data_IF_415415805331
#
_entry.id   IF_415415805331
#
_cell.length_a   1.000
_cell.length_b   1.000
_cell.length_c   1.000
_cell.angle_alpha   90.00
_cell.angle_beta   90.00
_cell.angle_gamma   90.00
#
_symmetry.space_group_name_H-M   'P 1'
#
loop_
_entity.id
_entity.type
_entity.pdbx_description
1 polymer ?
#
# COMPACT_ATOMS: atom_id res chain seq x y z
N UNK A 1 15.49 -10.71 -18.18
CA UNK A 1 15.14 -10.84 -17.30
C UNK A 1 14.40 -10.96 -16.33
N UNK A 2 14.16 -11.91 -15.97
CA UNK A 2 12.36 -12.22 -14.97
C UNK A 2 13.00 -11.24 -13.33
N UNK A 3 11.75 -10.41 -13.18
CA UNK A 3 11.31 -9.66 -12.04
C UNK A 3 11.22 -10.90 -10.84
N UNK A 4 11.08 -10.36 -9.80
CA UNK A 4 10.57 -10.68 -8.88
C UNK A 4 9.44 -10.01 -8.07
N UNK A 5 8.56 -10.40 -7.82
CA UNK A 5 7.76 -9.86 -6.87
C UNK A 5 7.37 -10.72 -5.73
N UNK A 6 7.40 -10.03 -4.60
CA UNK A 6 7.01 -10.30 -3.18
C UNK A 6 6.16 -9.69 -2.62
N UNK A 7 5.01 -10.16 -2.49
CA UNK A 7 3.69 -9.31 -2.06
C UNK A 7 3.07 -10.19 -0.41
N UNK A 8 2.19 -9.57 -0.05
CA UNK A 8 1.70 -9.92 1.37
C UNK A 8 1.54 -9.36 2.22
N UNK A 9 0.57 -9.49 3.35
CA UNK A 9 -0.28 -8.22 4.73
C UNK A 9 2.00 -8.40 5.10
N UNK A 10 1.16 -7.32 5.83
CA UNK A 10 2.08 -5.79 7.00
C UNK A 10 2.70 -6.98 8.09
N UNK A 11 4.26 -7.87 8.36
CA UNK A 11 4.07 -8.53 9.34
C UNK A 11 4.85 -10.30 8.72
N UNK A 12 4.09 -10.17 7.30
CA UNK A 12 4.63 -11.64 7.00
C UNK A 12 6.10 -12.25 6.36
N UNK A 13 6.84 -10.88 6.65
CA UNK A 13 8.30 -11.53 6.41
C UNK A 13 9.13 -11.30 5.18
N UNK A 14 8.33 -10.42 4.41
CA UNK A 14 8.74 -9.75 2.85
C UNK A 14 9.64 -9.14 2.88
N UNK A 15 10.08 -8.52 3.75
CA UNK A 15 11.78 -7.85 3.87
C UNK A 15 12.73 -8.64 3.91
N UNK A 16 12.75 -9.51 4.82
CA UNK A 16 13.65 -10.59 4.92
C UNK A 16 13.64 -11.28 3.85
N UNK A 17 12.79 -12.06 2.98
CA UNK A 17 12.65 -12.47 1.73
C UNK A 17 13.27 -11.69 0.81
N UNK A 18 12.96 -10.46 0.71
CA UNK A 18 13.17 -9.91 -0.50
C UNK A 18 14.93 -9.65 -0.61
N UNK A 19 15.92 -9.26 0.85
CA UNK A 19 17.19 -9.08 1.28
C UNK A 19 17.94 -10.33 0.82
N UNK A 20 17.49 -11.83 1.10
CA UNK A 20 17.94 -12.89 1.12
C UNK A 20 18.04 -12.83 -0.40
N UNK A 21 16.97 -12.57 -1.29
CA UNK A 21 17.14 -13.18 -2.64
C UNK A 21 18.42 -12.12 -3.23
N UNK A 22 18.02 -10.61 -2.89
CA UNK A 22 18.64 -9.98 -3.05
C UNK A 22 19.75 -10.15 -3.05
N UNK A 23 20.67 -10.61 -1.93
CA UNK A 23 22.13 -10.91 -1.76
C UNK A 23 22.48 -11.75 -2.44
N UNK A 24 21.60 -13.11 -2.59
CA UNK A 24 22.05 -14.53 -3.63
C UNK A 24 22.28 -13.90 -5.52
N UNK A 25 21.50 -13.25 -5.83
CA UNK A 25 20.77 -12.96 -7.05
C UNK A 25 21.78 -11.01 -7.65
N UNK A 26 22.35 -10.57 -6.64
CA UNK A 26 22.86 -9.71 -7.04
C UNK A 26 21.17 -8.27 -7.13
N UNK A 27 20.43 -8.47 -6.40
CA UNK A 27 19.08 -7.42 -6.97
C UNK A 27 19.40 -6.62 -6.29
N UNK A 28 18.27 -6.01 -6.65
CA UNK A 28 17.82 -4.49 -6.80
C UNK A 28 15.94 -4.57 -5.73
N UNK A 29 16.09 -3.90 -4.47
CA UNK A 29 14.73 -4.16 -3.98
C UNK A 29 13.78 -2.84 -3.52
N UNK A 30 12.96 -3.09 -4.67
CA UNK A 30 11.81 -1.77 -5.49
C UNK A 30 10.45 -2.04 -4.50
N UNK A 31 10.56 -0.65 -4.13
CA UNK A 31 9.21 -0.61 -2.77
C UNK A 31 7.88 -0.17 -3.69
N UNK A 32 7.30 -1.12 -2.99
CA UNK A 32 5.76 -1.51 -3.83
C UNK A 32 4.73 -1.27 -2.38
N UNK A 33 5.30 -0.82 -1.37
CA UNK A 33 4.27 -0.04 -0.14
C UNK A 33 3.99 1.58 -0.75
N UNK A 34 2.93 1.53 -0.28
CA UNK A 34 2.06 3.42 -0.35
C UNK A 34 2.68 3.79 0.64
N UNK A 35 3.06 3.60 2.01
CA UNK A 35 3.60 4.86 3.28
C UNK A 35 4.79 4.24 3.09
N UNK A 36 5.88 3.59 2.49
CA UNK A 36 7.23 3.50 2.80
C UNK A 36 8.17 4.95 1.63
N UNK A 37 7.17 5.40 0.48
CA UNK A 37 7.48 6.02 0.00
C UNK A 37 7.73 7.15 0.54
N UNK A 38 7.59 8.15 1.60
CA UNK A 38 7.37 9.21 2.07
C UNK A 38 8.57 9.06 3.08
N UNK A 39 9.51 10.46 2.58
CA UNK A 39 10.68 10.36 3.61
C UNK A 39 10.60 11.05 4.63
N UNK A 40 9.27 11.56 5.22
CA UNK A 40 9.00 11.67 6.71
C UNK A 40 8.65 11.15 7.76
N UNK A 41 8.28 9.74 7.29
CA UNK A 41 7.52 8.63 7.57
C UNK A 41 9.02 7.42 7.98
N UNK A 42 9.26 7.26 8.90
CA UNK A 42 10.86 6.03 8.45
C UNK A 42 10.53 4.93 9.89
N UNK A 43 10.28 4.95 10.53
CA UNK A 43 9.94 4.58 11.77
C UNK A 43 8.64 3.35 11.58
N UNK A 44 7.64 4.31 11.84
CA UNK A 44 5.89 3.58 11.63
C UNK A 44 5.76 3.08 10.04
N UNK A 45 6.36 3.64 9.41
CA UNK A 45 6.48 2.90 8.31
C UNK A 45 7.15 1.36 8.07
N UNK A 46 8.09 1.07 8.81
CA UNK A 46 9.04 -0.04 8.45
C UNK A 46 9.92 -0.01 7.19
N UNK A 47 10.40 1.32 6.85
CA UNK A 47 11.23 1.51 6.62
C UNK A 47 12.47 0.72 6.38
N UNK A 48 13.64 -0.29 5.14
CA UNK A 48 14.85 -0.24 5.40
C UNK A 48 15.36 0.44 6.55
N UNK A 49 16.25 -0.25 7.49
CA UNK A 49 17.34 0.34 8.05
C UNK A 49 18.81 0.91 7.25
N UNK A 50 19.90 1.41 8.07
CA UNK A 50 21.18 1.26 7.48
C UNK A 50 21.45 0.17 6.92
N UNK A 51 21.22 -0.75 7.92
CA UNK A 51 21.73 -2.72 7.95
C UNK A 51 21.46 -2.87 6.61
N UNK A 52 20.10 -2.77 6.16
CA UNK A 52 19.79 -3.27 5.01
C UNK A 52 20.05 -2.47 3.90
N UNK A 53 20.45 -1.25 3.78
CA UNK A 53 21.05 -0.74 2.75
C UNK A 53 22.14 -0.92 2.38
N UNK A 54 22.87 -1.79 3.15
CA UNK A 54 24.12 -2.44 3.41
C UNK A 54 24.47 -3.55 2.84
N UNK A 55 23.05 -4.16 2.65
CA UNK A 55 22.90 -5.69 2.18
C UNK A 55 22.65 -6.10 0.86
N UNK A 56 21.58 -4.43 0.78
CA UNK A 56 21.41 -4.49 -1.04
C UNK A 56 20.83 -3.67 -1.14
N UNK A 57 21.12 -2.78 -2.58
CA UNK A 57 20.40 -1.68 -2.99
C UNK A 57 18.77 -1.64 -3.06
N UNK A 58 18.13 -0.43 -2.40
CA UNK A 58 17.01 -0.10 -2.41
C UNK A 58 16.43 1.09 -3.39
N UNK A 59 15.39 0.93 -3.61
CA UNK A 59 14.82 2.07 -4.28
C UNK A 59 13.43 2.48 -4.01
N UNK A 60 13.22 3.34 -4.86
CA UNK A 60 11.79 3.88 -3.92
C UNK A 60 11.61 3.94 -2.56
N UNK A 61 12.21 4.09 -1.36
CA UNK A 61 11.90 4.17 -0.42
C UNK A 61 12.09 5.43 -0.06
N UNK A 62 11.47 6.29 0.84
CA UNK A 62 11.43 7.99 1.04
C UNK A 62 12.00 9.00 0.28
N UNK A 63 11.65 8.68 -0.65
CA UNK A 63 12.14 9.25 -2.45
C UNK A 63 10.92 10.98 -2.16
N UNK A 64 10.17 10.91 -1.51
CA UNK A 64 8.37 11.79 -1.51
C UNK A 64 8.29 12.52 -0.36
N UNK A 65 7.75 13.45 -0.58
CA UNK A 65 7.30 14.32 0.81
C UNK A 65 5.64 13.75 0.81
N UNK A 66 5.28 13.57 1.96
CA UNK A 66 4.09 13.44 2.54
C UNK A 66 3.32 14.64 2.10
N UNK A 67 3.38 16.01 1.29
CA UNK A 67 3.01 17.10 1.08
C UNK A 67 2.08 16.69 -0.32
N UNK A 68 3.20 15.71 -1.36
CA UNK A 68 2.92 14.99 -2.91
C UNK A 68 2.23 13.79 -3.13
N UNK A 69 0.99 14.08 -3.01
CA UNK A 69 0.17 12.26 -3.12
C UNK A 69 1.31 11.41 -3.83
N UNK A 70 1.90 10.38 -3.67
CA UNK A 70 2.15 9.75 -4.67
C UNK A 70 0.94 9.25 -5.33
N UNK A 71 0.12 9.09 -6.45
CA UNK A 71 -0.83 8.39 -7.22
C UNK A 71 -0.41 6.67 -7.19
N UNK A 72 -1.31 6.05 -7.87
CA UNK A 72 -0.66 4.85 -8.64
C UNK A 72 -0.02 4.77 -10.06
N UNK A 73 -0.27 6.25 -10.95
CA UNK A 73 0.39 6.38 -12.15
C UNK A 73 1.29 6.86 -11.63
N UNK A 74 1.88 7.70 -10.57
CA UNK A 74 3.63 8.26 -10.71
C UNK A 74 4.35 6.87 -9.99
N UNK A 75 3.71 6.28 -9.47
CA UNK A 75 4.50 5.04 -8.61
C UNK A 75 4.82 3.67 -9.84
N UNK A 76 3.69 3.57 -10.74
CA UNK A 76 4.02 2.89 -12.13
C UNK A 76 4.96 3.48 -12.61
N UNK A 77 5.07 4.17 -13.06
CA UNK A 77 5.98 5.42 -13.79
C UNK A 77 7.45 4.48 -13.53
N UNK A 78 7.82 5.26 -11.97
CA UNK A 78 8.81 4.82 -11.06
C UNK A 78 9.40 3.95 -11.33
N UNK A 79 8.16 2.49 -11.06
CA UNK A 79 8.71 1.12 -10.66
C UNK A 79 9.12 0.51 -12.20
N UNK A 80 8.75 1.14 -13.29
CA UNK A 80 8.82 0.51 -15.01
C UNK A 80 10.08 1.15 -14.66
N UNK A 81 10.81 2.36 -14.97
CA UNK A 81 11.84 2.99 -14.94
C UNK A 81 12.97 2.50 -14.22
N UNK A 82 12.84 2.20 -13.24
CA UNK A 82 13.63 1.05 -11.93
C UNK A 82 13.95 -0.14 -12.64
N UNK A 83 13.14 -0.91 -12.58
CA UNK A 83 12.77 -2.47 -13.38
C UNK A 83 13.77 -1.94 -14.58
N UNK A 84 13.54 -1.50 -15.28
CA UNK A 84 14.69 -1.02 -16.42
C UNK A 84 15.81 -0.71 -16.62
N UNK A 85 16.23 0.26 -15.56
CA UNK A 85 17.34 0.85 -15.14
C UNK A 85 18.33 -0.91 -14.46
N UNK A 86 17.90 -1.86 -13.94
CA UNK A 86 18.16 -2.42 -13.42
C UNK A 86 18.75 -3.52 -14.03
N UNK A 87 17.45 -4.13 -15.07
CA UNK A 87 17.93 -5.15 -16.05
C UNK A 87 19.39 -4.53 -17.05
N UNK A 88 19.22 -2.95 -17.20
CA UNK A 88 20.27 -2.67 -18.19
C UNK A 88 21.70 -2.82 -17.37
N UNK A 89 21.85 -2.38 -16.13
CA UNK A 89 22.62 -3.14 -15.45
C UNK A 89 22.99 -4.34 -14.61
N UNK A 90 22.08 -5.42 -15.17
CA UNK A 90 22.44 -6.89 -14.96
C UNK A 90 21.99 -7.07 -13.65
N UNK A 91 21.47 -6.20 -13.32
CA UNK A 91 20.77 -6.87 -11.67
C UNK A 91 18.99 -7.07 -11.44
N UNK A 92 19.05 -7.92 -10.49
CA UNK A 92 17.34 -8.55 -10.64
C UNK A 92 16.59 -7.74 -10.03
N UNK A 93 15.21 -7.33 -10.59
CA UNK A 93 14.50 -6.12 -9.49
C UNK A 93 13.38 -7.31 -9.20
N UNK A 94 13.53 -6.44 -7.54
CA UNK A 94 13.20 -7.33 -6.56
C UNK A 94 12.11 -6.65 -5.96
N UNK A 95 10.61 -6.89 -6.54
CA UNK A 95 9.40 -5.64 -5.90
C UNK A 95 9.00 -6.25 -5.12
N UNK A 96 9.24 -5.45 -3.73
CA UNK A 96 7.95 -5.82 -2.21
C UNK A 96 7.68 -4.51 -2.16
N UNK A 97 6.24 -5.36 -1.38
CA UNK A 97 5.43 -4.55 -0.86
C UNK A 97 3.99 -4.99 -0.41
N UNK A 98 3.39 -4.54 0.47
CA UNK A 98 1.75 -4.86 0.98
C UNK A 98 0.72 -4.17 0.21
N UNK A 99 1.04 -3.06 -0.54
CA UNK A 99 0.00 -2.50 -1.22
C UNK A 99 -0.74 -3.01 -2.43
N UNK A 100 -1.56 -3.92 -2.18
CA UNK A 100 -2.02 -5.03 -3.37
C UNK A 100 -1.98 -4.26 -4.66
N UNK A 101 -3.01 -3.04 -4.92
CA UNK A 101 -3.78 -2.18 -5.79
C UNK A 101 -2.22 -1.91 -6.94
N UNK A 102 -0.55 -1.53 -6.14
CA UNK A 102 0.47 -1.29 -6.78
C UNK A 102 0.63 -2.45 -7.71
N UNK A 103 0.98 -3.66 -6.98
CA UNK A 103 1.17 -5.03 -7.43
C UNK A 103 0.33 -5.21 -8.93
N UNK A 104 -0.63 -5.09 -8.62
CA UNK A 104 -2.36 -5.16 -9.38
C UNK A 104 -1.97 -4.04 -11.10
N UNK A 105 -1.42 -3.25 -10.49
CA UNK A 105 -1.11 -1.71 -11.59
C UNK A 105 -0.35 -2.14 -11.95
N UNK A 106 0.72 -3.05 -11.40
CA UNK A 106 2.30 -3.56 -12.25
C UNK A 106 2.05 -4.25 -13.21
N UNK A 107 1.19 -5.51 -12.99
CA UNK A 107 0.78 -6.69 -13.44
C UNK A 107 -0.10 -6.01 -14.96
N UNK A 108 -1.25 -5.65 -14.98
CA UNK A 108 -1.76 -5.00 -15.66
C UNK A 108 -1.92 -3.50 -15.87
N UNK A 109 -2.34 -3.38 -17.10
CA UNK A 109 -2.37 -1.97 -17.49
C UNK A 109 -4.08 -1.81 -17.30
N UNK A 110 -3.88 -0.65 -16.15
CA UNK A 110 -4.74 -0.11 -15.96
C UNK A 110 -5.38 0.96 -16.80
N UNK A 111 -6.34 1.85 -17.26
CA UNK A 111 -7.06 2.89 -17.84
C UNK A 111 -6.40 3.55 -17.65
N UNK A 112 -5.56 4.55 -17.73
CA UNK A 112 -5.00 5.98 -17.79
C UNK A 112 -6.26 6.88 -17.38
N UNK A 113 -7.07 7.12 -16.59
CA UNK A 113 -7.80 8.05 -16.15
C UNK A 113 -7.08 9.37 -15.64
N UNK A 114 -6.96 10.55 -16.68
CA UNK A 114 -6.88 12.12 -16.26
C UNK A 114 -6.78 12.08 -14.94
N UNK A 115 -5.71 13.17 -14.47
CA UNK A 115 -5.88 13.62 -13.42
C UNK A 115 -6.73 14.55 -12.82
N UNK A 116 -7.94 14.42 -11.62
CA UNK A 116 -8.65 15.19 -10.96
C UNK A 116 -8.30 15.89 -10.79
N UNK A 117 -8.82 17.66 -11.07
CA UNK A 117 -8.76 18.85 -10.23
C UNK A 117 -8.92 18.71 -8.99
N UNK A 118 -8.35 19.53 -7.52
CA UNK A 118 -8.50 19.22 -6.25
C UNK A 118 -10.04 19.75 -6.57
N UNK A 119 -10.65 20.91 -6.82
CA UNK A 119 -11.74 21.66 -6.90
C UNK A 119 -13.22 20.59 -7.16
N UNK A 120 -12.56 19.21 -8.33
CA UNK A 120 -13.60 18.61 -8.60
C UNK A 120 -14.03 17.94 -7.45
N UNK A 121 -12.92 17.08 -6.42
CA UNK A 121 -12.75 16.32 -5.18
C UNK A 121 -13.05 17.30 -4.23
N UNK A 122 -13.17 18.17 -4.04
CA UNK A 122 -13.79 18.95 -3.17
C UNK A 122 -15.47 19.12 -3.55
N UNK A 123 -16.30 19.64 -4.52
CA UNK A 123 -17.03 19.38 -4.76
C UNK A 123 -17.99 18.63 -4.74
N UNK A 124 -17.09 17.12 -4.78
CA UNK A 124 -17.73 15.75 -4.77
C UNK A 124 -17.83 15.11 -3.54
N UNK A 125 -17.14 15.84 -2.60
CA UNK A 125 -17.39 15.42 -0.86
C UNK A 125 -18.27 16.31 -0.32
N UNK A 126 -18.37 17.51 -0.57
CA UNK A 126 -19.63 18.70 -0.34
C UNK A 126 -20.81 17.99 -0.59
N UNK A 127 -21.16 17.38 -2.03
CA UNK A 127 -22.06 17.05 -2.74
C UNK A 127 -22.53 15.67 -2.25
N UNK A 128 -21.82 15.11 -1.71
CA UNK A 128 -21.88 13.48 -0.97
C UNK A 128 -22.48 13.69 0.14
N UNK A 129 -21.75 14.70 1.06
CA UNK A 129 -22.08 14.87 2.67
C UNK A 129 -23.90 15.78 2.25
N UNK A 130 -23.82 16.96 1.77
CA UNK A 130 -25.18 17.27 1.83
C UNK A 130 -26.57 16.07 0.87
N UNK A 131 -26.28 15.31 -0.12
CA UNK A 131 -26.74 14.29 -0.43
C UNK A 131 -27.09 12.56 0.47
N UNK A 132 -25.86 12.48 1.03
CA UNK A 132 -25.68 11.20 1.74
C UNK A 132 -25.55 9.95 0.34
N UNK A 133 -25.05 9.06 1.17
CA UNK A 133 -24.60 7.97 0.50
C UNK A 133 -25.84 6.94 -0.58
N UNK A 134 -26.88 7.48 -0.20
CA UNK A 134 -27.91 6.42 -1.34
C UNK A 134 -28.31 7.53 -2.41
N UNK A 135 -28.45 8.68 -1.82
CA UNK A 135 -28.95 9.90 -2.84
C UNK A 135 -27.49 10.01 -3.95
N UNK A 136 -26.73 10.17 -3.64
CA UNK A 136 -25.65 10.30 -4.41
C UNK A 136 -25.22 9.30 -5.25
N UNK A 137 -25.64 7.72 -4.80
CA UNK A 137 -25.20 6.88 -5.35
C UNK A 137 -26.25 6.77 -6.79
N UNK A 138 -28.03 7.62 -6.56
CA UNK A 138 -28.92 7.77 -7.34
C UNK A 138 -28.55 9.02 -8.64
N UNK A 139 -27.93 9.63 -7.83
CA UNK A 139 -27.28 10.95 -9.20
C UNK A 139 -26.10 10.10 -9.79
N UNK A 140 -25.40 9.09 -9.43
CA UNK A 140 -24.57 8.51 -9.93
C UNK A 140 -25.15 7.82 -11.42
N UNK A 141 -25.92 6.85 -10.78
CA UNK A 141 -26.51 5.84 -11.58
C UNK A 141 -26.92 6.32 -12.67
N UNK A 142 -27.93 7.75 -12.59
CA UNK A 142 -28.64 8.40 -13.99
C UNK A 142 -27.51 8.79 -15.11
N UNK A 143 -25.92 8.75 -14.46
CA UNK A 143 -24.69 8.82 -15.64
C UNK A 143 -23.70 7.66 -16.14
N UNK A 144 -23.86 6.89 -14.91
CA UNK A 144 -22.82 5.65 -15.03
C UNK A 144 -23.81 4.04 -14.13
N UNK A 145 -24.81 4.23 -14.72
CA UNK A 145 -25.65 2.84 -13.73
C UNK A 145 -24.66 1.50 -13.82
N UNK A 146 -23.83 1.10 -14.41
CA UNK A 146 -22.76 0.39 -14.49
C UNK A 146 -21.98 0.41 -12.83
N UNK A 147 -21.12 1.30 -12.88
CA UNK A 147 -20.46 2.23 -11.60
C UNK A 147 -21.21 1.60 -10.46
N UNK A 148 -22.39 2.48 -10.66
CA UNK A 148 -23.71 2.40 -9.36
C UNK A 148 -23.95 1.33 -8.72
N UNK A 149 -24.24 0.36 -10.00
CA UNK A 149 -24.56 -1.14 -9.64
C UNK A 149 -23.41 -1.91 -9.06
N UNK A 150 -22.24 -1.84 -9.56
CA UNK A 150 -21.37 -2.65 -9.05
C UNK A 150 -20.65 -1.93 -7.84
N UNK A 151 -20.60 -0.94 -7.17
CA UNK A 151 -20.17 -0.28 -6.07
C UNK A 151 -21.26 -0.89 -5.25
N UNK A 152 -20.50 -1.67 -3.60
CA UNK A 152 -21.18 -1.72 -2.80
C UNK A 152 -22.13 -0.78 -2.18
N UNK A 153 -23.15 -0.69 -1.30
CA UNK A 153 -23.77 -0.01 -0.46
C UNK A 153 -22.86 0.53 0.55
N UNK A 154 -22.61 1.51 0.80
CA UNK A 154 -21.65 2.38 1.87
C UNK A 154 -20.06 2.16 1.36
N UNK A 155 -19.54 1.79 0.72
CA UNK A 155 -18.64 2.23 -0.42
C UNK A 155 -18.31 3.63 -1.01
N UNK A 156 -18.28 4.35 0.05
CA UNK A 156 -18.16 6.14 -0.07
C UNK A 156 -16.88 6.39 -0.85
N UNK A 157 -15.85 5.83 -1.23
CA UNK A 157 -14.61 6.48 -1.54
C UNK A 157 -14.75 5.88 -2.93
N UNK A 158 -15.23 4.64 -3.47
CA UNK A 158 -15.59 4.31 -4.55
C UNK A 158 -16.75 5.40 -5.30
N UNK A 159 -17.57 5.56 -4.47
CA UNK A 159 -18.37 6.30 -5.19
C UNK A 159 -18.20 7.51 -5.64
N UNK A 160 -17.63 8.55 -4.46
CA UNK A 160 -16.78 9.87 -4.93
C UNK A 160 -15.94 9.44 -6.30
N UNK A 161 -15.20 8.48 -6.27
CA UNK A 161 -14.06 8.22 -7.63
C UNK A 161 -14.78 8.12 -8.57
N UNK A 162 -15.94 7.36 -8.47
CA UNK A 162 -16.72 7.63 -9.77
C UNK A 162 -17.16 8.65 -10.36
N UNK A 163 -17.74 9.56 -9.25
CA UNK A 163 -18.31 10.70 -9.99
C UNK A 163 -17.05 11.61 -10.00
N UNK A 164 -16.54 11.91 -9.66
CA UNK A 164 -15.06 12.32 -9.66
C UNK A 164 -14.46 12.14 -11.40
N UNK A 165 -14.22 11.11 -11.67
CA UNK A 165 -13.69 10.74 -13.04
C UNK A 165 -14.97 11.53 -14.47
N UNK A 166 -16.66 11.09 -13.53
CA UNK A 166 -17.43 11.70 -14.46
C UNK A 166 -17.14 12.96 -14.45
N UNK A 167 -17.31 13.78 -13.48
CA UNK A 167 -17.31 15.32 -13.73
C UNK A 167 -15.96 15.85 -14.69
N UNK A 168 -14.90 15.16 -14.18
CA UNK A 168 -13.77 15.81 -14.45
C UNK A 168 -13.74 15.46 -15.78
N UNK A 169 -14.07 14.51 -16.41
CA UNK A 169 -13.47 13.80 -17.77
C UNK A 169 -14.83 13.40 -18.59
N UNK A 170 -16.10 14.00 -18.24
CA UNK A 170 -17.53 14.11 -19.57
C UNK A 170 -17.64 12.28 -19.05
N UNK A 171 -16.72 11.42 -19.02
CA UNK A 171 -16.95 9.90 -18.76
C UNK A 171 -16.91 9.02 -17.79
N UNK A 172 -17.84 8.46 -18.16
CA UNK A 172 -18.35 7.28 -16.74
C UNK A 172 -17.19 6.70 -16.40
N UNK A 173 -16.65 6.00 -14.98
CA UNK A 173 -15.82 5.56 -14.50
C UNK A 173 -15.68 3.89 -15.27
N UNK A 174 -17.09 3.26 -15.75
CA UNK A 174 -17.19 2.56 -16.57
C UNK A 174 -16.66 2.23 -17.77
N UNK A 175 -16.76 3.46 -18.55
CA UNK A 175 -15.80 3.45 -20.03
C UNK A 175 -14.48 3.03 -19.73
N UNK A 176 -13.96 4.09 -18.81
CA UNK A 176 -11.98 3.73 -18.60
C UNK A 176 -11.44 2.59 -18.43
N UNK A 177 -12.56 1.64 -17.31
CA UNK A 177 -12.77 0.76 -17.44
C UNK A 177 -12.95 -0.50 -18.72
N UNK A 178 -13.29 -0.33 -19.69
CA UNK A 178 -13.40 -0.91 -20.92
C UNK A 178 -12.31 -0.50 -21.72
N UNK A 179 -11.66 0.57 -21.05
CA UNK A 179 -10.26 1.02 -22.54
C UNK A 179 -9.20 0.44 -21.72
N UNK A 180 -9.03 -0.30 -20.49
CA UNK A 180 -7.94 -0.82 -20.09
C UNK A 180 -7.52 -2.13 -21.26
N UNK A 181 -6.75 -1.84 -22.72
CA UNK A 181 -6.03 -2.90 -22.95
C UNK A 181 -4.98 -3.94 -22.40
N UNK A 182 -5.38 -4.65 -22.38
CA UNK A 182 -4.91 -5.94 -21.60
C UNK A 182 -3.55 -5.92 -22.56
N UNK A 183 -2.43 -5.07 -22.48
CA UNK A 183 -1.40 -4.94 -23.38
C UNK A 183 0.05 -5.02 -22.20
N UNK A 184 -0.35 -6.72 -22.41
CA UNK A 184 0.80 -7.62 -21.06
C UNK A 184 1.92 -6.74 -21.34
N UNK A 185 2.73 -6.79 -19.69
CA UNK A 185 3.53 -5.94 -19.53
C UNK A 185 4.76 -7.25 -20.48
N UNK A 186 5.63 -6.50 -21.29
CA UNK A 186 6.70 -6.60 -21.40
C UNK A 186 7.97 -7.67 -21.03
N UNK A 187 7.32 -7.52 -19.22
CA UNK A 187 8.07 -8.08 -18.03
C UNK A 187 7.42 -9.66 -17.81
N UNK A 188 8.86 -10.62 -17.85
CA UNK A 188 8.08 -11.65 -16.93
C UNK A 188 8.62 -11.21 -15.85
N UNK A 189 7.39 -11.44 -15.04
CA UNK A 189 7.57 -12.25 -13.25
C UNK A 189 7.21 -13.59 -12.91
N UNK A 190 8.39 -13.74 -11.67
CA UNK A 190 8.19 -14.27 -10.82
C UNK A 190 7.36 -14.04 -9.81
N UNK A 191 6.39 -14.36 -9.42
CA UNK A 191 5.23 -14.15 -8.51
C UNK A 191 5.55 -14.89 -6.78
N UNK A 192 5.41 -14.52 -6.11
CA UNK A 192 5.57 -14.73 -4.68
C UNK A 192 4.40 -14.17 -3.71
N UNK A 193 3.35 -14.44 -3.00
CA UNK A 193 2.31 -14.21 -2.25
C UNK A 193 2.88 -14.98 -0.53
N UNK A 194 3.46 -14.08 0.13
CA UNK A 194 3.39 -14.71 1.56
C UNK A 194 2.09 -14.73 2.04
N UNK A 195 1.46 -15.84 2.97
CA UNK A 195 0.45 -15.77 3.24
C UNK A 195 0.46 -17.03 4.61
N UNK A 196 1.32 -16.05 5.85
CA UNK A 196 1.42 -16.53 7.45
C UNK A 196 -0.19 -17.25 7.99
N UNK A 197 -0.04 -18.25 8.66
CA UNK A 197 -1.10 -18.39 9.63
C UNK A 197 -1.67 -17.36 10.45
N UNK A 198 -2.54 -16.80 10.73
CA UNK A 198 -3.20 -15.87 10.93
C UNK A 198 -2.39 -15.24 12.64
N UNK A 199 -2.24 -16.32 13.18
CA UNK A 199 -2.27 -16.37 15.07
C UNK A 199 -0.31 -15.83 14.55
N UNK A 200 0.42 -16.21 13.90
CA UNK A 200 1.72 -16.01 13.88
C UNK A 200 1.31 -14.45 13.16
N UNK A 201 0.89 -14.55 12.44
CA UNK A 201 0.61 -12.95 11.38
C UNK A 201 0.43 -12.05 12.87
N UNK A 202 -0.60 -12.17 13.61
CA UNK A 202 -1.13 -10.84 14.30
C UNK A 202 -0.07 -11.06 15.42
N UNK A 203 0.92 -11.86 15.90
CA UNK A 203 2.17 -11.82 17.57
C UNK A 203 3.28 -11.13 16.45
N UNK A 204 3.45 -11.42 15.26
CA UNK A 204 4.38 -10.51 14.63
C UNK A 204 3.66 -9.30 14.31
N UNK A 205 2.63 -8.70 14.06
CA UNK A 205 2.25 -7.46 14.14
C UNK A 205 2.05 -6.70 15.02
N UNK A 206 1.78 -7.16 16.54
CA UNK A 206 1.97 -6.78 18.03
C UNK A 206 3.74 -6.95 18.47
N UNK A 207 4.43 -7.94 18.21
CA UNK A 207 5.61 -7.60 18.44
C UNK A 207 6.20 -6.28 17.68
N UNK A 208 6.34 -5.95 16.32
CA UNK A 208 7.00 -5.24 15.09
C UNK A 208 6.82 -4.09 16.13
N UNK A 209 5.05 -3.46 16.17
CA UNK A 209 4.64 -2.34 16.72
C UNK A 209 5.46 -1.83 18.24
N UNK A 210 5.77 -2.77 18.76
CA UNK A 210 6.55 -2.43 20.02
C UNK A 210 8.10 -2.44 19.89
N UNK A 211 8.63 -2.62 18.71
CA UNK A 211 9.64 -2.35 18.43
C UNK A 211 10.06 -1.01 17.63
N UNK A 212 9.13 -0.68 17.00
CA UNK A 212 8.27 0.99 16.90
C UNK A 212 8.81 1.68 18.04
N UNK A 213 8.18 1.28 18.87
CA UNK A 213 7.91 2.19 20.35
C UNK A 213 9.59 2.51 20.64
N UNK A 214 10.22 1.51 20.51
CA UNK A 214 11.73 1.40 21.11
C UNK A 214 12.78 1.95 19.99
N UNK A 215 12.32 2.17 18.87
CA UNK A 215 13.00 2.91 18.05
C UNK A 215 12.64 4.58 17.90
N UNK A 216 12.00 4.60 18.60
CA UNK A 216 11.55 6.45 18.84
C UNK A 216 10.34 6.79 17.51
N UNK A 217 9.57 5.30 17.66
CA UNK A 217 8.22 5.94 16.84
C UNK A 217 7.67 7.18 17.70
N UNK A 218 7.26 7.29 18.74
CA UNK A 218 7.21 8.34 20.06
C UNK A 218 7.42 9.64 19.13
N UNK A 219 8.86 9.69 19.23
CA UNK A 219 9.28 10.89 18.72
C UNK A 219 9.03 11.20 17.24
N UNK A 220 8.94 10.26 16.10
CA UNK A 220 8.41 10.59 14.82
C UNK A 220 6.82 10.97 14.96
N UNK A 221 5.73 10.53 15.51
CA UNK A 221 4.42 10.96 15.90
C UNK A 221 4.28 12.31 16.19
N UNK A 222 4.86 12.61 17.15
CA UNK A 222 5.43 13.89 17.85
C UNK A 222 6.14 15.42 16.76
N UNK A 223 6.83 14.58 15.88
CA UNK A 223 7.01 15.81 14.70
C UNK A 223 6.03 15.41 13.80
N UNK A 224 5.15 14.61 13.61
CA UNK A 224 3.90 14.86 12.39
C UNK A 224 2.84 15.38 13.14
N UNK A 225 2.49 15.48 14.37
CA UNK A 225 1.04 16.08 15.20
C UNK A 225 0.32 16.78 13.81
N UNK A 226 1.06 17.84 13.24
CA UNK A 226 -0.19 18.67 12.21
C UNK A 226 -0.49 17.82 11.18
N UNK A 227 -0.57 16.24 11.19
CA UNK A 227 -1.21 15.90 10.46
C UNK A 227 -2.61 15.61 11.04
N UNK A 228 -2.88 15.68 12.13
CA UNK A 228 -4.11 15.76 12.90
C UNK A 228 -4.87 16.94 12.14
N UNK A 229 -4.53 17.68 11.91
CA UNK A 229 -5.14 19.23 11.20
C UNK A 229 -5.73 19.36 9.69
N UNK A 230 -4.61 17.94 9.28
CA UNK A 230 -4.76 17.76 7.54
C UNK A 230 -4.83 16.31 7.30
N UNK A 231 -5.75 15.70 7.85
CA UNK A 231 -6.07 14.29 7.53
C UNK A 231 -6.14 13.90 5.91
N UNK A 232 -6.54 15.00 4.70
CA UNK A 232 -5.96 14.27 3.53
C UNK A 232 -4.45 14.35 3.00
N UNK A 233 -3.83 14.25 4.02
CA UNK A 233 -2.20 14.23 3.66
C UNK A 233 -2.03 12.54 3.45
N UNK A 234 -1.40 12.02 2.52
CA UNK A 234 -1.43 9.88 2.65
C UNK A 234 -0.44 9.93 3.65
N UNK A 235 0.22 10.66 4.87
CA UNK A 235 0.79 9.84 6.15
C UNK A 235 -0.29 9.78 7.32
N UNK A 236 -1.53 10.87 6.96
CA UNK A 236 -2.77 10.16 8.13
C UNK A 236 -3.10 8.45 7.70
N UNK A 237 -3.15 7.41 7.02
CA UNK A 237 -3.12 6.61 6.91
C UNK A 237 -1.74 5.30 7.59
N UNK A 238 -1.17 6.28 7.90
CA UNK A 238 0.10 5.39 8.32
C UNK A 238 -0.59 4.91 10.05
N UNK A 239 -0.19 3.58 10.42
CA UNK A 239 -0.89 2.95 11.08
C UNK A 239 -0.07 3.46 12.45
N UNK A 240 -0.61 3.55 13.32
CA UNK A 240 -0.18 3.99 14.54
C UNK A 240 0.10 4.84 14.90
N UNK A 241 0.14 5.64 13.79
CA UNK A 241 0.84 7.18 14.07
C UNK A 241 -0.38 8.52 14.30
N UNK A 242 -1.64 8.16 14.39
CA UNK A 242 -3.08 8.63 15.08
C UNK A 242 -3.20 8.49 16.80
N UNK A 243 -2.65 7.29 16.95
CA UNK A 243 -2.92 6.90 17.95
C UNK A 243 -1.68 7.39 19.02
N UNK A 244 -0.27 7.31 18.34
CA UNK A 244 0.82 8.10 19.43
C UNK A 244 0.64 9.47 19.36
N UNK A 245 0.09 10.24 18.34
CA UNK A 245 -0.29 11.32 18.57
C UNK A 245 -1.03 11.36 19.26
N UNK A 246 -2.32 11.12 19.81
CA UNK A 246 -3.00 11.24 20.70
C UNK A 246 -2.24 11.21 22.04
N UNK A 247 -1.13 10.24 22.47
CA UNK A 247 -0.80 10.15 23.38
C UNK A 247 0.52 10.94 23.47
N UNK A 248 1.30 11.67 22.73
CA UNK A 248 2.18 12.66 22.83
C UNK A 248 0.96 14.13 23.02
N UNK A 249 -0.34 14.42 22.62
CA UNK A 249 -1.04 15.31 23.21
C UNK A 249 -1.77 15.03 24.85
N UNK A 250 -1.48 13.87 25.39
CA UNK A 250 -2.06 13.53 26.76
C UNK A 250 -3.53 13.11 26.51
N UNK A 251 -4.05 12.70 25.70
CA UNK A 251 -5.48 12.45 25.06
C UNK A 251 -5.15 11.26 25.29
N UNK A 252 -4.77 10.46 25.35
CA UNK A 252 -4.58 8.53 26.09
C UNK A 252 -3.32 8.37 26.45
N UNK A 253 -3.01 7.21 26.94
CA UNK A 253 -2.29 6.64 28.13
C UNK A 253 -1.20 5.38 26.83
N UNK A 254 0.04 5.75 27.13
CA UNK A 254 0.73 4.96 25.94
C UNK A 254 0.40 3.23 25.68
N UNK A 255 -0.29 2.80 26.76
CA UNK A 255 -0.93 1.70 26.99
C UNK A 255 -1.73 1.27 25.86
N UNK A 256 -2.95 2.06 26.22
CA UNK A 256 -3.91 2.22 25.30
C UNK A 256 -3.19 2.71 23.97
N UNK A 257 -2.66 3.80 23.62
CA UNK A 257 -2.06 3.57 21.80
C UNK A 257 -1.61 3.06 21.64
N UNK A 258 -0.85 2.04 21.83
CA UNK A 258 -0.08 0.59 21.87
C UNK A 258 -1.49 -1.05 21.33
N UNK A 259 -2.18 -0.68 22.19
CA UNK A 259 -3.17 -1.45 21.91
C UNK A 259 -4.00 -1.20 20.84
N UNK A 260 -4.88 -0.03 20.69
CA UNK A 260 -5.46 0.49 19.48
C UNK A 260 -4.40 0.30 18.45
N UNK A 261 -3.30 0.94 18.45
CA UNK A 261 -2.55 0.78 17.10
C UNK A 261 -2.07 -1.06 16.50
N UNK A 262 -2.00 -2.13 17.40
CA UNK A 262 -1.95 -3.16 16.98
C UNK A 262 -3.17 -3.47 16.52
N UNK A 263 -4.50 -3.34 17.42
CA UNK A 263 -5.33 -3.41 16.79
C UNK A 263 -5.62 -3.20 15.38
N UNK A 264 -5.80 -2.14 15.28
CA UNK A 264 -5.47 -1.16 13.55
C UNK A 264 -4.53 -2.05 12.86
N UNK A 265 -3.59 -2.17 13.40
CA UNK A 265 -2.35 -3.18 12.61
C UNK A 265 -3.22 -4.56 12.06
N UNK A 266 -3.48 -4.94 13.03
CA UNK A 266 -4.24 -6.30 12.81
C UNK A 266 -5.54 -6.25 11.82
N UNK A 267 -6.29 -5.34 12.08
CA UNK A 267 -7.15 -4.97 11.30
C UNK A 267 -6.60 -5.15 9.78
N UNK A 268 -5.58 -4.02 9.50
CA UNK A 268 -5.35 -3.99 8.27
C UNK A 268 -4.88 -5.37 7.81
N UNK A 269 -3.70 -5.94 8.53
CA UNK A 269 -3.32 -7.14 8.19
C UNK A 269 -3.95 -8.23 7.44
N UNK A 270 -5.41 -8.02 8.47
CA UNK A 270 -6.30 -9.38 7.87
C UNK A 270 -7.47 -8.66 6.24
N UNK A 271 -7.09 -7.08 6.35
CA UNK A 271 -7.95 -6.97 4.61
C UNK A 271 -6.80 -7.12 4.01
N UNK A 272 -5.85 -7.12 3.99
CA UNK A 272 -4.38 -7.47 3.35
C UNK A 272 -4.24 -8.86 2.85
N UNK A 273 -4.61 -9.48 3.60
CA UNK A 273 -4.90 -10.90 3.32
C UNK A 273 -5.93 -11.34 2.19
N UNK A 274 -7.16 -11.09 2.64
CA UNK A 274 -8.38 -11.13 2.35
C UNK A 274 -8.18 -10.58 0.61
N UNK A 275 -7.45 -9.17 0.76
CA UNK A 275 -7.29 -8.81 -1.24
C UNK A 275 -6.54 -9.30 -1.48
N UNK A 276 -5.28 -9.95 -1.06
CA UNK A 276 -4.68 -11.04 -1.72
C UNK A 276 -5.24 -12.23 -1.99
N UNK A 277 -5.63 -12.53 -1.17
CA UNK A 277 -6.46 -14.48 -2.21
C UNK A 277 -7.70 -14.04 -2.88
N UNK A 278 -8.19 -13.00 -2.76
CA UNK A 278 -9.13 -12.47 -3.79
C UNK A 278 -9.05 -11.56 -4.97
N UNK A 279 -7.83 -11.15 -5.10
CA UNK A 279 -7.47 -10.31 -6.28
C UNK A 279 -5.81 -11.21 -6.92
N UNK A 280 -5.27 -11.90 -6.41
CA UNK A 280 -4.01 -12.55 -7.14
C UNK A 280 -4.84 -13.58 -7.91
N UNK A 281 -3.82 -13.59 -8.89
CA UNK A 281 -4.22 -14.84 -9.85
C UNK A 281 -3.37 -15.78 -9.82
N UNK A 282 -4.11 -17.27 -10.10
CA UNK A 282 -3.39 -18.40 -10.15
C UNK A 282 -2.04 -18.52 -10.26
N UNK A 283 -1.45 -17.85 -11.12
CA UNK A 283 0.15 -17.58 -11.25
C UNK A 283 0.92 -17.37 -9.83
N UNK A 284 0.58 -16.83 -9.45
CA UNK A 284 1.21 -16.48 -7.44
C UNK A 284 1.50 -17.87 -6.80
N UNK A 285 2.95 -18.17 -7.09
CA UNK A 285 3.17 -19.29 -5.68
C UNK A 285 2.84 -18.69 -4.71
N UNK A 286 2.19 -19.28 -3.26
CA UNK A 286 1.59 -19.31 -2.36
C UNK A 286 2.36 -19.77 -1.17
N UNK A 287 3.33 -19.16 -0.40
CA UNK A 287 4.23 -19.67 0.49
C UNK A 287 3.52 -19.26 1.91
N UNK A 288 3.02 -20.72 2.27
CA UNK A 288 2.71 -20.84 3.48
C UNK A 288 3.70 -21.21 4.21
N UNK A 289 3.87 -19.66 5.59
CA UNK A 289 5.00 -20.12 6.04
C UNK A 289 4.65 -20.67 7.55
N UNK A 290 4.74 -21.98 7.89
CA UNK A 290 4.51 -23.00 8.99
C UNK A 290 6.34 -22.38 9.93
N UNK A 291 5.73 -21.84 10.86
CA UNK A 291 7.41 -21.94 11.85
C UNK A 291 8.33 -22.83 12.19
N UNK A 292 7.53 -24.03 11.24
CA UNK A 292 8.14 -25.29 12.04
C UNK A 292 9.18 -25.51 11.23
N UNK A 293 9.91 -24.75 9.74
CA UNK A 293 10.96 -24.84 9.05
C UNK A 293 12.25 -24.02 9.52
N UNK A 294 12.45 -22.95 10.33
CA UNK A 294 13.58 -22.57 11.37
C UNK A 294 14.31 -23.43 12.43
N UNK A 295 13.59 -24.07 12.90
CA UNK A 295 14.13 -25.55 13.93
C UNK A 295 14.75 -26.20 13.36
N UNK A 296 14.38 -26.67 12.23
CA UNK A 296 15.18 -28.16 11.40
C UNK A 296 17.12 -27.65 10.34
N UNK A 297 17.51 -26.69 10.96
CA UNK A 297 18.55 -25.86 10.25
C UNK A 297 19.79 -25.60 11.43
N UNK A 298 19.36 -26.54 12.88
CA UNK A 298 20.38 -25.92 13.75
C UNK A 298 20.55 -27.61 14.47
N UNK A 299 21.42 -28.45 14.18
CA UNK A 299 21.45 -29.58 14.37
C UNK A 299 22.42 -29.97 13.28
#
# INVERSE_FOLDING_TARGET
>A
MKAVIICGPTGAGKSSLALNLAEKFEGVIINADSVQIYREIKILSGRPTSDDYRKAPHRLYGIMSIFKPCTLGIWRKMALETIKECELSGHVPIICGGTGLYIKFLLNELSVIPDIPRSIKLEAREKLEELGNENFRELLSKNDPVSACRIKSGDTNRLLRAWEVLTATTKPLSYWHEQSRDTGTQHEYFKVCLVPKRETLYSKCDKRFLDFVEQGAIEEARALNFITATPELPASKTLGLLELIKYTKGELELSDAIEQAQRTTRRYAKRQLTWFRHQLDEDFFCLLYTSDAADESSS
#
